data_IF_033053132333
#
_entry.id   IF_033053132333
#
_cell.length_a   1.000
_cell.length_b   1.000
_cell.length_c   1.000
_cell.angle_alpha   90.00
_cell.angle_beta   90.00
_cell.angle_gamma   90.00
#
_symmetry.space_group_name_H-M   'P 1'
#
loop_
_entity.id
_entity.type
_entity.pdbx_description
1 polymer ?
#
# COMPACT_ATOMS: atom_id res chain seq x y z
N UNK A 1 -6.96 2.20 -14.76
CA UNK A 1 -5.98 1.42 -12.99
C UNK A 1 -6.98 2.48 -12.21
N UNK A 2 -6.80 1.03 -11.24
CA UNK A 2 -8.02 1.56 -10.31
C UNK A 2 -7.17 2.40 -9.16
N UNK A 3 -7.86 3.70 -8.41
CA UNK A 3 -7.22 4.24 -7.35
C UNK A 3 -7.16 4.02 -6.26
N UNK A 4 -6.77 3.29 -5.32
CA UNK A 4 -6.89 3.36 -3.98
C UNK A 4 -6.79 4.25 -2.88
N UNK A 5 -7.89 4.72 -2.13
CA UNK A 5 -7.96 5.58 -1.54
C UNK A 5 -8.49 4.83 0.06
N UNK A 6 -8.01 6.23 1.13
CA UNK A 6 -8.71 5.81 2.41
C UNK A 6 -10.13 5.39 2.75
N UNK A 7 -10.56 4.41 2.77
CA UNK A 7 -11.43 3.84 3.28
C UNK A 7 -12.20 2.59 2.51
N UNK A 8 -11.16 2.11 1.16
CA UNK A 8 -11.34 1.34 0.73
C UNK A 8 -10.92 -0.19 1.12
N UNK A 9 -11.62 -1.07 0.19
CA UNK A 9 -11.09 -2.17 0.85
C UNK A 9 -9.70 -3.02 -0.32
N UNK A 10 -8.88 -3.43 0.65
CA UNK A 10 -7.67 -3.81 -0.55
C UNK A 10 -7.68 -5.14 0.14
N UNK A 11 -7.16 -5.79 -0.52
CA UNK A 11 -6.09 -7.38 -0.30
C UNK A 11 -4.67 -7.17 -0.42
N UNK A 12 -4.21 -8.31 0.26
CA UNK A 12 -2.59 -8.23 -0.45
C UNK A 12 -2.13 -9.67 -1.47
N UNK A 13 -1.67 -9.04 -2.19
CA UNK A 13 -1.57 -9.96 -3.93
C UNK A 13 -1.01 -11.39 -3.63
N UNK A 14 -0.36 -11.05 -2.98
CA UNK A 14 0.85 -12.47 -2.39
C UNK A 14 -0.45 -13.50 -1.35
N UNK A 15 -1.81 -12.54 -0.37
CA UNK A 15 -2.34 -13.09 0.32
C UNK A 15 -3.93 -12.91 0.27
N UNK A 16 -4.71 -13.41 -0.29
CA UNK A 16 -5.67 -12.91 -0.37
C UNK A 16 -6.30 -12.96 0.76
N UNK A 17 -5.91 -13.96 1.44
CA UNK A 17 -6.85 -13.37 3.01
C UNK A 17 -6.65 -12.19 3.91
N UNK A 18 -5.38 -11.48 3.68
CA UNK A 18 -4.87 -10.56 4.02
C UNK A 18 -5.77 -9.36 3.44
N UNK A 19 -6.46 -9.36 3.86
CA UNK A 19 -7.71 -8.13 3.37
C UNK A 19 -8.27 -7.49 4.68
N UNK A 20 -8.24 -5.80 4.34
CA UNK A 20 -8.89 -5.13 5.08
C UNK A 20 -9.15 -3.64 4.54
N UNK A 21 -9.53 -2.88 5.43
CA UNK A 21 -10.08 -1.35 4.89
C UNK A 21 -8.64 -0.37 5.48
N UNK A 22 -8.20 0.34 4.10
CA UNK A 22 -7.13 1.27 4.13
C UNK A 22 -7.57 2.31 4.63
N UNK A 23 -6.45 2.46 5.79
CA UNK A 23 -6.30 3.59 7.12
C UNK A 23 -5.70 4.93 6.14
N UNK A 24 -4.73 4.25 5.23
CA UNK A 24 -3.70 5.60 4.72
C UNK A 24 -3.32 5.22 3.77
N UNK A 25 -2.98 6.38 2.57
CA UNK A 25 -2.41 6.23 1.38
C UNK A 25 -1.04 7.20 1.08
N UNK A 26 -0.11 7.10 0.94
CA UNK A 26 1.28 7.64 1.62
C UNK A 26 2.29 7.89 0.09
N UNK A 27 2.35 8.80 0.52
CA UNK A 27 4.06 8.46 -0.56
C UNK A 27 5.35 8.71 0.19
N UNK A 28 6.50 8.09 0.05
CA UNK A 28 8.45 8.03 0.05
C UNK A 28 8.86 8.15 -0.81
N UNK A 29 9.63 9.63 -0.75
CA UNK A 29 10.73 9.56 -1.78
C UNK A 29 11.71 8.42 -1.42
N UNK A 30 12.38 7.83 -2.35
CA UNK A 30 13.57 7.12 -2.58
C UNK A 30 14.31 7.82 -3.08
N UNK A 31 15.61 8.06 -2.98
CA UNK A 31 17.12 8.71 -3.24
C UNK A 31 17.88 7.14 -3.85
N UNK A 32 18.17 7.11 -5.21
CA UNK A 32 18.96 6.27 -5.34
C UNK A 32 20.31 6.67 -5.96
N UNK A 33 21.07 5.57 -5.65
CA UNK A 33 22.79 5.84 -6.19
C UNK A 33 23.26 6.57 -5.08
N UNK A 34 23.93 7.54 -5.50
CA UNK A 34 25.10 8.59 -4.14
C UNK A 34 24.36 9.68 -4.39
N UNK A 35 23.18 9.99 -4.51
CA UNK A 35 22.33 11.38 -3.95
C UNK A 35 22.41 12.34 -5.26
N UNK A 36 23.32 12.10 -6.63
CA UNK A 36 23.29 12.97 -7.57
C UNK A 36 22.07 12.54 -8.78
N UNK A 37 21.70 11.42 -8.51
CA UNK A 37 20.22 11.57 -9.54
C UNK A 37 19.01 11.45 -8.63
N UNK A 38 17.63 11.55 -9.58
CA UNK A 38 16.29 11.78 -8.95
C UNK A 38 15.55 11.20 -8.35
N UNK A 39 14.84 11.71 -7.12
CA UNK A 39 14.34 11.08 -6.24
C UNK A 39 13.24 9.77 -7.13
N UNK A 40 12.79 8.82 -6.61
CA UNK A 40 11.66 7.90 -7.00
C UNK A 40 10.78 8.17 -5.97
N UNK A 41 9.82 8.29 -6.25
CA UNK A 41 8.08 8.07 -4.96
C UNK A 41 7.75 6.90 -4.71
N UNK A 42 7.99 6.17 -4.11
CA UNK A 42 7.14 4.89 -3.69
C UNK A 42 5.60 5.31 -2.37
N UNK A 43 4.42 4.75 -3.37
CA UNK A 43 3.75 4.49 -2.72
C UNK A 43 2.86 3.43 -2.03
N UNK A 44 2.77 3.39 -0.80
CA UNK A 44 2.13 2.75 0.31
C UNK A 44 0.96 2.71 0.68
N UNK A 45 0.54 1.38 0.86
CA UNK A 45 -1.10 1.77 1.30
C UNK A 45 -1.36 0.93 2.98
N UNK A 46 -1.60 1.65 3.85
CA UNK A 46 -1.59 0.73 5.29
C UNK A 46 -3.22 0.71 5.51
N UNK A 47 -3.24 -0.62 6.01
CA UNK A 47 -4.67 -1.14 6.31
C UNK A 47 -5.00 -2.08 7.29
N UNK A 48 -6.02 -1.99 8.13
CA UNK A 48 -6.22 -2.86 8.87
C UNK A 48 -6.79 -4.16 8.79
N UNK A 49 -6.51 -5.48 8.92
CA UNK A 49 -6.29 -6.58 8.16
C UNK A 49 -7.47 -7.65 9.32
N UNK A 50 -8.99 -7.90 8.64
CA UNK A 50 -10.00 -8.42 9.09
C UNK A 50 -9.16 -9.79 9.31
N UNK A 51 -7.98 -10.30 8.86
CA UNK A 51 -7.76 -11.33 9.28
C UNK A 51 -7.17 -11.65 11.12
N UNK A 52 -6.83 -10.68 11.22
CA UNK A 52 -6.00 -10.53 12.49
C UNK A 52 -6.02 -9.05 13.80
N UNK A 53 -6.64 -7.99 12.88
CA UNK A 53 -6.94 -7.05 13.24
C UNK A 53 -5.74 -5.59 13.38
N UNK A 54 -4.67 -6.16 12.74
CA UNK A 54 -3.41 -5.58 12.22
C UNK A 54 -3.51 -4.88 11.36
N UNK A 55 -2.56 -3.74 11.66
CA UNK A 55 -2.51 -2.62 10.54
C UNK A 55 -0.90 -3.34 9.87
N UNK A 56 -0.95 -3.30 8.52
CA UNK A 56 -0.62 -3.43 7.86
C UNK A 56 0.07 -2.33 7.00
N UNK A 57 1.34 -2.09 6.31
CA UNK A 57 1.87 -1.65 5.04
C UNK A 57 2.62 -2.07 4.01
N UNK A 58 1.67 -1.88 3.35
CA UNK A 58 2.66 -2.62 1.99
C UNK A 58 2.65 -1.99 0.54
N UNK A 59 3.53 -2.03 0.14
CA UNK A 59 3.68 -1.32 -1.47
C UNK A 59 2.17 -1.03 -2.17
N UNK A 60 1.94 0.30 -2.90
CA UNK A 60 0.61 -0.24 -3.58
C UNK A 60 0.69 -0.97 -4.57
N UNK A 61 1.69 -1.41 -5.16
CA UNK A 61 1.55 -2.53 -6.28
C UNK A 61 1.31 -4.11 -6.08
N UNK A 62 1.76 -4.33 -4.53
CA UNK A 62 0.82 -5.42 -3.92
C UNK A 62 -0.51 -5.18 -3.07
N UNK A 63 -0.88 -4.13 -3.57
CA UNK A 63 -2.33 -4.00 -2.73
C UNK A 63 -3.42 -4.17 -4.00
N UNK A 64 -4.47 -4.93 -3.84
CA UNK A 64 -5.60 -5.28 -5.28
C UNK A 64 -6.73 -4.74 -3.91
N UNK A 65 -7.24 -4.01 -5.13
CA UNK A 65 -8.61 -3.36 -4.72
C UNK A 65 -9.80 -3.85 -4.63
N UNK A 66 -10.55 -4.35 -4.34
CA UNK A 66 -11.30 -5.47 -3.98
C UNK A 66 -13.20 -5.21 -4.17
N UNK A 67 -12.95 -3.79 -4.89
CA UNK A 67 -14.41 -3.63 -4.99
C UNK A 67 -14.56 -2.41 -6.36
#
# INVERSE_FOLDING_TARGET
MKTIRQGDIVYHIFNMNNRGVVTAVYELPVKHGNGAGPFTKIRRVKFISQLDGKEYDIKIEEAVKDN
#
